data_IF_856147504320
#
_entry.id   IF_856147504320
#
_cell.length_a   1.000
_cell.length_b   1.000
_cell.length_c   1.000
_cell.angle_alpha   90.00
_cell.angle_beta   90.00
_cell.angle_gamma   90.00
#
_symmetry.space_group_name_H-M   'P 1'
#
loop_
_entity.id
_entity.type
_entity.pdbx_description
1 polymer ?
#
# COMPACT_ATOMS: atom_id res chain seq x y z
N UNK A 1 38.23 15.33 -15.95
CA UNK A 1 37.63 14.47 -14.32
C UNK A 1 38.68 14.34 -13.60
N UNK A 2 38.99 15.88 -12.63
CA UNK A 2 39.92 15.49 -11.68
C UNK A 2 39.33 14.87 -10.64
N UNK A 3 40.79 14.80 -9.73
CA UNK A 3 40.43 13.86 -8.46
C UNK A 3 39.49 14.71 -7.52
N UNK A 4 38.91 15.43 -7.64
CA UNK A 4 38.17 16.22 -6.41
C UNK A 4 36.85 16.17 -6.99
N UNK A 5 36.56 15.81 -8.41
CA UNK A 5 35.06 15.51 -8.94
C UNK A 5 34.79 14.34 -9.18
N UNK A 6 36.25 13.28 -9.27
CA UNK A 6 36.08 11.97 -8.53
C UNK A 6 35.22 11.48 -7.46
N UNK A 7 35.71 11.89 -6.28
CA UNK A 7 35.46 12.07 -4.73
C UNK A 7 34.32 12.62 -4.66
N UNK A 8 33.43 13.44 -5.18
CA UNK A 8 32.03 13.91 -5.05
C UNK A 8 31.30 13.13 -5.65
N UNK A 9 31.31 12.24 -6.79
CA UNK A 9 30.81 11.11 -7.67
C UNK A 9 31.11 10.03 -6.83
N UNK A 10 32.15 9.70 -5.91
CA UNK A 10 32.16 8.20 -5.26
C UNK A 10 31.25 8.47 -4.29
N UNK A 11 31.21 9.74 -3.68
CA UNK A 11 30.37 9.78 -2.17
C UNK A 11 28.71 10.17 -2.25
N UNK A 12 28.32 10.97 -3.52
CA UNK A 12 27.13 10.61 -4.15
C UNK A 12 26.55 9.37 -4.44
N UNK A 13 27.73 8.43 -5.30
CA UNK A 13 26.88 6.99 -5.17
C UNK A 13 27.00 6.26 -3.99
N UNK A 14 27.66 6.45 -3.01
CA UNK A 14 27.82 5.87 -1.56
C UNK A 14 26.38 5.96 -0.85
N UNK A 15 25.94 7.69 -1.05
CA UNK A 15 25.13 8.51 -0.56
C UNK A 15 23.62 7.26 -0.93
N UNK A 16 23.85 7.16 -2.55
CA UNK A 16 22.27 6.72 -3.10
C UNK A 16 22.46 5.30 -2.72
N UNK A 17 23.95 4.56 -2.49
CA UNK A 17 23.55 3.02 -2.42
C UNK A 17 23.14 3.00 -0.97
N UNK A 18 23.38 3.99 0.09
CA UNK A 18 22.84 3.77 1.38
C UNK A 18 21.18 4.13 1.36
N UNK A 19 20.94 4.77 0.90
CA UNK A 19 19.55 5.00 0.52
C UNK A 19 18.88 3.59 -0.14
N UNK A 20 18.92 3.00 -0.87
CA UNK A 20 18.85 2.18 -1.79
C UNK A 20 18.82 0.85 -0.39
N UNK A 21 20.27 0.66 0.34
CA UNK A 21 20.00 -0.53 1.36
C UNK A 21 18.98 0.14 2.40
N UNK A 22 19.15 0.99 2.67
CA UNK A 22 18.03 1.31 3.62
C UNK A 22 16.36 1.09 3.47
N UNK A 23 16.51 1.26 1.96
CA UNK A 23 14.69 0.91 1.54
C UNK A 23 14.68 -1.15 1.69
N UNK A 24 15.75 -1.36 1.15
CA UNK A 24 15.92 -2.94 1.04
C UNK A 24 16.03 -3.66 2.48
N UNK A 25 16.11 -2.68 3.62
CA UNK A 25 16.93 -3.61 5.14
C UNK A 25 15.39 -2.93 5.57
N UNK A 26 14.73 -2.06 5.03
CA UNK A 26 13.41 -1.94 5.81
C UNK A 26 12.31 -2.86 5.51
N UNK A 27 12.14 -3.83 6.94
CA UNK A 27 10.70 -4.82 6.63
C UNK A 27 9.75 -3.93 5.48
N UNK A 28 9.84 -4.99 4.66
CA UNK A 28 9.04 -4.73 3.23
C UNK A 28 7.43 -4.04 3.43
N UNK A 29 7.35 -2.75 2.77
CA UNK A 29 6.68 -1.83 3.71
C UNK A 29 4.93 -2.37 3.62
N UNK A 30 4.87 -2.14 4.55
CA UNK A 30 3.83 -2.99 5.69
C UNK A 30 2.44 -3.02 5.15
N UNK A 31 2.12 -2.03 3.75
CA UNK A 31 1.34 -2.06 3.15
C UNK A 31 1.03 -3.22 1.97
N UNK A 32 2.30 -3.60 1.25
CA UNK A 32 2.50 -4.96 0.13
C UNK A 32 2.31 -5.88 1.12
N UNK A 33 2.64 -6.35 2.39
CA UNK A 33 2.12 -7.37 3.06
C UNK A 33 0.76 -7.56 3.43
N UNK A 34 0.03 -6.60 3.62
CA UNK A 34 -1.72 -6.15 4.05
C UNK A 34 -2.33 -6.53 2.78
N UNK A 35 -1.48 -5.81 1.46
CA UNK A 35 -2.06 -5.90 0.65
C UNK A 35 -2.31 -7.58 0.08
N UNK A 36 -1.28 -8.58 0.45
CA UNK A 36 -1.30 -9.89 -0.13
C UNK A 36 -2.17 -10.46 0.59
N UNK A 37 -2.00 -10.26 2.13
CA UNK A 37 -2.96 -10.78 3.13
C UNK A 37 -4.46 -10.97 2.66
N UNK A 38 -5.16 -9.33 2.23
CA UNK A 38 -6.48 -9.15 1.48
C UNK A 38 -6.34 -9.96 0.27
N UNK A 39 -5.37 -10.48 -0.42
CA UNK A 39 -5.52 -11.01 -1.71
C UNK A 39 -5.95 -12.44 -1.29
N UNK A 40 -4.76 -13.35 -0.20
CA UNK A 40 -5.03 -14.02 0.04
C UNK A 40 -6.59 -15.01 1.04
N UNK A 41 -7.01 -14.28 1.56
CA UNK A 41 -8.71 -14.16 1.94
C UNK A 41 -9.34 -14.12 1.47
N UNK A 42 -8.97 -13.27 -0.13
CA UNK A 42 -10.14 -13.44 -1.01
C UNK A 42 -10.27 -14.57 -2.09
N UNK A 43 -8.86 -15.07 -2.62
CA UNK A 43 -8.53 -16.34 -2.88
C UNK A 43 -8.91 -17.62 -2.40
N UNK A 44 -8.74 -17.73 -0.99
CA UNK A 44 -9.06 -18.60 -0.22
C UNK A 44 -10.62 -19.30 0.35
N UNK A 45 -11.37 -17.66 0.22
CA UNK A 45 -12.41 -17.24 0.62
C UNK A 45 -12.89 -17.72 2.12
N UNK A 46 -11.48 -17.08 3.01
CA UNK A 46 -11.45 -17.06 4.63
C UNK A 46 -11.61 -15.63 5.15
N UNK A 47 -11.63 -16.05 6.46
CA UNK A 47 -11.10 -15.03 7.47
C UNK A 47 -9.77 -14.86 8.44
N UNK A 48 -9.37 -13.66 8.02
CA UNK A 48 -7.84 -13.80 8.62
C UNK A 48 -7.56 -12.31 9.52
N UNK A 49 -7.14 -12.53 10.68
CA UNK A 49 -6.58 -11.70 11.71
C UNK A 49 -5.24 -10.84 10.95
N UNK A 50 -5.94 -9.35 11.29
CA UNK A 50 -5.08 -8.30 10.69
C UNK A 50 -4.66 -7.68 11.00
N UNK A 51 -3.85 -7.08 12.10
CA UNK A 51 -3.81 -5.99 12.92
C UNK A 51 -4.36 -5.95 14.41
N UNK A 52 -4.59 -7.36 14.79
CA UNK A 52 -6.03 -7.52 15.73
C UNK A 52 -6.90 -7.61 15.30
N UNK A 53 -7.01 -7.31 14.05
CA UNK A 53 -8.82 -7.52 13.47
C UNK A 53 -9.30 -8.11 13.02
N UNK A 54 -10.26 -9.06 12.96
CA UNK A 54 -10.77 -9.58 12.39
C UNK A 54 -11.33 -9.46 10.72
N UNK A 55 -10.55 -10.08 9.48
CA UNK A 55 -11.28 -9.27 8.65
C UNK A 55 -11.91 -10.65 7.73
N UNK A 56 -13.47 -10.45 7.52
CA UNK A 56 -13.92 -11.52 6.83
C UNK A 56 -13.66 -10.91 5.00
N UNK A 57 -13.99 -12.16 4.43
CA UNK A 57 -14.05 -12.29 3.06
C UNK A 57 -14.37 -11.19 1.71
N UNK A 58 -15.73 -10.69 2.53
CA UNK A 58 -16.49 -9.50 1.91
C UNK A 58 -15.61 -8.38 2.04
N UNK A 59 -15.11 -7.85 3.72
CA UNK A 59 -14.67 -6.87 3.77
C UNK A 59 -13.69 -6.80 3.25
N UNK A 60 -12.33 -8.14 2.71
CA UNK A 60 -11.18 -8.03 2.04
C UNK A 60 -11.35 -7.69 0.67
N UNK A 61 -12.25 -8.14 -0.04
CA UNK A 61 -12.56 -7.64 -1.33
C UNK A 61 -13.25 -6.68 -1.44
N UNK A 62 -13.92 -5.60 -0.83
CA UNK A 62 -13.78 -4.50 -0.61
C UNK A 62 -13.16 -3.98 -0.83
N UNK A 63 -11.80 -4.15 -0.12
CA UNK A 63 -10.75 -3.39 0.50
C UNK A 63 -9.58 -3.89 -1.07
N UNK A 64 -9.54 -4.34 -1.26
CA UNK A 64 -8.96 -5.23 -2.86
C UNK A 64 -9.73 -4.23 -4.17
N UNK A 65 -10.60 -4.36 -4.13
CA UNK A 65 -11.57 -3.61 -5.03
C UNK A 65 -11.24 -2.00 -5.06
N UNK A 66 -11.33 -1.55 -4.07
CA UNK A 66 -11.12 -0.24 -4.07
C UNK A 66 -9.39 0.52 -4.13
N UNK A 67 -8.45 -0.67 -3.42
CA UNK A 67 -7.72 -0.28 -4.09
C UNK A 67 -7.33 -0.24 -5.24
N UNK A 68 -7.28 -1.24 -6.21
CA UNK A 68 -7.23 -1.30 -7.65
C UNK A 68 -7.99 -0.22 -8.38
N UNK A 69 -8.89 0.04 -8.01
CA UNK A 69 -9.75 1.55 -8.45
C UNK A 69 -9.36 2.76 -8.11
N UNK A 70 -8.03 2.88 -7.43
CA UNK A 70 -7.71 4.13 -7.40
C UNK A 70 -7.04 4.81 -8.34
N UNK A 71 -7.07 5.57 -8.96
CA UNK A 71 -5.83 6.03 -9.96
C UNK A 71 -4.05 6.56 -9.43
N UNK A 72 -4.11 6.93 -8.44
CA UNK A 72 -2.70 7.66 -7.70
C UNK A 72 -1.97 6.68 -7.13
N UNK A 73 -1.15 6.52 -6.98
CA UNK A 73 -0.48 5.21 -6.28
C UNK A 73 -0.27 6.13 -4.99
N UNK A 74 -0.21 7.26 -4.76
CA UNK A 74 -0.24 7.45 -2.96
C UNK A 74 -1.47 7.33 -2.69
N UNK A 75 -2.88 7.53 -3.25
CA UNK A 75 -3.70 7.25 -2.77
C UNK A 75 -4.09 5.52 -2.32
N UNK A 76 -3.59 5.04 -3.09
CA UNK A 76 -3.44 2.83 -2.52
C UNK A 76 -2.66 2.84 -1.65
N UNK A 77 -1.36 3.07 -1.60
CA UNK A 77 -0.80 3.18 -0.31
C UNK A 77 -0.74 3.91 1.05
N UNK A 78 -1.48 5.43 0.92
CA UNK A 78 -2.82 5.85 2.02
C UNK A 78 -4.15 5.12 2.47
N UNK A 79 -4.52 4.07 1.75
CA UNK A 79 -5.09 3.09 1.95
C UNK A 79 -5.06 2.07 2.87
N UNK A 80 -3.84 1.90 2.58
CA UNK A 80 -3.16 0.54 3.22
C UNK A 80 -2.34 1.06 4.37
N UNK A 81 -1.24 1.62 4.35
CA UNK A 81 -0.86 2.36 5.37
C UNK A 81 -1.62 3.37 6.69
N UNK A 82 -2.87 2.87 6.39
CA UNK A 82 -3.89 3.39 7.63
C UNK A 82 -4.29 1.92 8.62
N UNK A 83 -4.76 2.18 9.69
CA UNK A 83 -5.65 1.28 10.58
C UNK A 83 -6.71 0.46 9.88
N UNK A 84 -6.80 -0.87 10.09
CA UNK A 84 -8.07 -2.07 9.48
C UNK A 84 -9.11 -1.19 9.73
N UNK A 85 -9.48 -0.20 10.76
CA UNK A 85 -10.92 0.44 11.24
C UNK A 85 -10.85 1.86 9.91
N UNK A 86 -10.04 2.16 10.19
CA UNK A 86 -9.81 3.09 9.26
C UNK A 86 -9.61 3.01 7.45
N UNK A 87 -9.49 1.85 6.86
CA UNK A 87 -9.19 1.70 5.50
C UNK A 87 -10.39 0.92 5.24
N UNK A 88 -11.47 0.05 6.34
CA UNK A 88 -12.75 0.18 6.19
C UNK A 88 -14.08 0.72 6.37
N UNK A 89 -13.18 1.72 6.97
CA UNK A 89 -14.73 2.85 6.56
C UNK A 89 -14.39 4.02 5.59
N UNK A 90 -13.22 4.18 5.11
CA UNK A 90 -12.69 4.73 3.80
C UNK A 90 -13.44 3.99 2.81
N UNK A 91 -12.99 2.38 2.66
CA UNK A 91 -13.64 1.51 1.66
C UNK A 91 -14.99 1.90 1.89
N UNK A 92 -15.71 1.51 2.40
CA UNK A 92 -16.99 1.93 2.38
C UNK A 92 -17.72 2.92 2.13
N UNK A 93 -17.35 4.33 2.42
CA UNK A 93 -17.60 5.12 2.12
C UNK A 93 -17.05 5.38 0.29
N UNK A 94 -16.07 5.12 -0.18
CA UNK A 94 -15.95 5.11 -1.39
C UNK A 94 -16.85 4.16 -2.32
N UNK A 95 -17.17 3.07 -1.71
CA UNK A 95 -18.61 2.03 -2.30
C UNK A 95 -19.61 2.60 -2.11
N UNK A 96 -20.06 3.32 -0.82
CA UNK A 96 -21.38 3.78 -0.93
C UNK A 96 -21.31 5.49 -1.50
N UNK A 97 -20.67 6.29 -1.97
CA UNK A 97 -20.49 6.92 -2.37
C UNK A 97 -20.92 6.67 -3.95
N UNK A 98 -20.17 5.14 -4.39
CA UNK A 98 -19.94 4.95 -5.85
C UNK A 98 -22.20 5.10 -6.48
N UNK A 99 -21.48 5.60 -7.23
CA UNK A 99 -23.42 5.80 -7.97
C UNK A 99 -23.51 5.01 -9.38
N UNK A 100 -22.87 4.22 -9.10
CA UNK A 100 -22.59 2.92 -10.36
C UNK A 100 -22.17 3.33 -11.52
N UNK A 101 -21.60 4.56 -11.92
CA UNK A 101 -21.60 4.95 -13.50
C UNK A 101 -20.15 5.76 -13.14
N UNK A 102 -19.16 4.74 -12.26
CA UNK A 102 -17.24 4.49 -12.74
C UNK A 102 -16.67 6.21 -12.41
N UNK A 103 -17.76 7.05 -11.93
CA UNK A 103 -16.68 8.29 -11.30
C UNK A 103 -16.95 8.56 -9.85
N UNK A 104 -15.87 8.10 -9.51
CA UNK A 104 -16.04 8.48 -7.74
C UNK A 104 -15.49 10.44 -7.68
N UNK A 105 -16.54 11.13 -7.61
CA UNK A 105 -16.62 12.86 -7.28
C UNK A 105 -16.05 13.11 -5.73
N UNK A 106 -15.24 13.72 -5.41
CA UNK A 106 -14.29 14.13 -4.38
C UNK A 106 -14.87 15.61 -3.89
#
# INVERSE_FOLDING_TARGET
>A
MDDNERREWEQYLADMQAQVQAIEASPRPSSEIRLEQLREIVAEHQCMKIDGHVVDVMTANAVVKVHDALNKLANREKLLSASVPVMVHWTWKLIGSWTGDGVVRI
#
